data_IF_504816500031
#
_entry.id   IF_504816500031
#
_cell.length_a   1.000
_cell.length_b   1.000
_cell.length_c   1.000
_cell.angle_alpha   90.00
_cell.angle_beta   90.00
_cell.angle_gamma   90.00
#
_symmetry.space_group_name_H-M   'P 1'
#
loop_
_entity.id
_entity.type
_entity.pdbx_description
1 polymer ?
#
# COMPACT_ATOMS: atom_id res chain seq x y z
N UNK A 1 -6.10 9.24 -12.68
CA UNK A 1 -7.05 9.53 -11.95
C UNK A 1 -6.74 10.61 -10.98
N UNK A 2 -7.93 11.47 -10.75
CA UNK A 2 -7.91 12.82 -9.79
C UNK A 2 -8.30 12.48 -9.05
N UNK A 3 -7.64 12.21 -7.66
CA UNK A 3 -8.00 12.01 -6.35
C UNK A 3 -8.53 13.07 -5.42
N UNK A 4 -9.03 13.32 -4.43
CA UNK A 4 -8.64 14.76 -3.49
C UNK A 4 -7.66 14.79 -2.66
N UNK A 5 -7.36 13.41 -1.99
CA UNK A 5 -5.97 13.53 -1.26
C UNK A 5 -4.89 13.95 -1.78
N UNK A 6 -4.26 15.05 -0.87
CA UNK A 6 -3.29 16.09 -1.38
C UNK A 6 -1.81 14.71 -1.16
N UNK A 7 -1.87 14.19 -0.17
CA UNK A 7 -0.68 13.04 0.05
C UNK A 7 -0.72 11.79 -1.13
N UNK A 8 -0.06 11.60 -2.14
CA UNK A 8 0.32 11.14 -2.91
C UNK A 8 1.66 10.39 -3.19
N UNK A 9 2.19 9.43 -2.07
CA UNK A 9 3.28 9.16 -1.92
C UNK A 9 3.96 7.85 -2.48
N UNK A 10 4.65 7.70 -4.00
CA UNK A 10 5.12 6.92 -4.75
C UNK A 10 5.95 6.10 -3.69
N UNK A 11 6.10 4.79 -4.18
CA UNK A 11 6.66 3.99 -3.08
C UNK A 11 6.77 2.27 -3.93
N UNK A 12 7.52 1.66 -3.08
CA UNK A 12 7.34 0.09 -3.55
C UNK A 12 7.46 -0.68 -2.12
N UNK A 13 6.28 -1.56 -2.74
CA UNK A 13 5.74 -2.80 -1.55
C UNK A 13 7.08 -3.30 -0.89
N UNK A 14 7.28 -3.64 -0.24
CA UNK A 14 8.47 -4.25 0.68
C UNK A 14 8.05 -5.83 0.95
N UNK A 15 6.82 -5.59 1.78
CA UNK A 15 6.03 -7.04 2.53
C UNK A 15 4.33 -6.52 2.30
N UNK A 16 3.63 -8.05 1.86
CA UNK A 16 2.44 -8.06 2.43
C UNK A 16 2.48 -9.16 3.10
N UNK A 17 1.16 -8.83 4.14
CA UNK A 17 0.92 -9.84 5.40
C UNK A 17 -0.51 -10.15 5.16
N UNK A 18 -1.25 -11.16 4.72
CA UNK A 18 -2.83 -11.20 4.99
C UNK A 18 -2.98 -11.96 6.35
N UNK A 19 -4.11 -11.15 6.77
CA UNK A 19 -4.86 -12.17 7.99
C UNK A 19 -5.99 -12.53 7.12
N UNK A 20 -6.94 -12.79 8.19
CA UNK A 20 -8.50 -13.38 7.70
C UNK A 20 -9.21 -11.98 7.11
N UNK A 21 -9.48 -11.11 7.69
CA UNK A 21 -10.16 -9.75 6.69
C UNK A 21 -9.28 -8.84 6.77
N UNK A 22 -8.27 -8.32 7.56
CA UNK A 22 -7.06 -7.58 6.86
C UNK A 22 -6.09 -7.56 6.38
N UNK A 23 -4.95 -6.67 5.70
CA UNK A 23 -3.93 -7.32 5.76
C UNK A 23 -3.12 -5.59 5.54
N UNK A 24 -1.78 -6.15 6.11
CA UNK A 24 -0.76 -5.06 6.39
C UNK A 24 -0.20 -5.00 5.15
N UNK A 25 0.28 -3.82 4.84
CA UNK A 25 1.15 -3.67 3.49
C UNK A 25 2.29 -2.82 3.82
N UNK A 26 3.36 -3.24 4.01
CA UNK A 26 4.49 -2.09 4.10
C UNK A 26 4.71 -1.48 2.72
N UNK A 27 5.50 -0.34 2.86
CA UNK A 27 5.78 0.32 1.51
C UNK A 27 7.02 1.43 1.81
N UNK A 28 8.07 0.55 0.98
CA UNK A 28 9.22 1.85 0.85
C UNK A 28 8.86 3.14 0.36
N UNK A 29 9.12 4.32 1.00
CA UNK A 29 9.16 5.49 0.29
C UNK A 29 10.01 6.60 0.56
N UNK A 30 10.93 6.74 -0.65
CA UNK A 30 12.36 7.41 -0.14
C UNK A 30 13.10 6.47 0.83
N UNK A 31 13.56 7.69 1.78
CA UNK A 31 14.30 7.02 3.20
C UNK A 31 13.65 6.41 4.20
N UNK A 32 12.32 6.52 3.96
CA UNK A 32 10.81 5.68 4.84
C UNK A 32 10.34 4.79 4.89
N UNK A 33 10.23 4.12 5.95
CA UNK A 33 8.97 3.00 5.25
C UNK A 33 6.90 3.43 5.96
N UNK A 34 6.67 3.14 5.08
CA UNK A 34 5.00 3.52 5.68
C UNK A 34 4.17 2.11 5.49
N UNK A 35 3.47 1.74 6.74
CA UNK A 35 2.66 0.34 7.14
C UNK A 35 1.16 0.88 6.69
N UNK A 36 0.68 -0.14 6.00
CA UNK A 36 -0.93 0.08 5.95
C UNK A 36 -1.41 -0.55 6.05
N UNK A 37 -2.81 -0.77 6.89
CA UNK A 37 -3.73 -1.42 6.83
C UNK A 37 -4.71 -1.32 6.21
N UNK A 38 -5.05 -2.41 4.85
CA UNK A 38 -6.35 -2.54 4.05
C UNK A 38 -7.22 -3.53 4.21
N UNK A 39 -8.23 -3.87 3.62
CA UNK A 39 -8.84 -4.87 3.66
C UNK A 39 -8.10 -5.94 2.98
N UNK A 40 -8.18 -7.29 3.20
CA UNK A 40 -7.83 -8.83 2.44
C UNK A 40 -8.16 -8.42 1.26
N UNK A 41 -9.51 -8.30 0.61
CA UNK A 41 -9.93 -8.30 -0.68
C UNK A 41 -9.35 -6.85 -1.37
N UNK A 42 -8.88 -5.96 -0.89
CA UNK A 42 -8.62 -4.99 -1.63
C UNK A 42 -6.67 -4.92 -2.05
N UNK A 43 -6.53 -5.49 -1.02
CA UNK A 43 -5.22 -6.18 -0.97
C UNK A 43 -4.80 -7.32 -2.60
N UNK A 44 -5.81 -8.08 -2.30
CA UNK A 44 -5.59 -9.01 -3.15
C UNK A 44 -5.69 -9.11 -4.85
N UNK A 45 -6.98 -7.84 -4.74
CA UNK A 45 -7.86 -7.15 -6.03
C UNK A 45 -6.65 -6.37 -6.76
N UNK A 46 -5.95 -5.51 -5.68
CA UNK A 46 -4.93 -4.88 -6.49
C UNK A 46 -3.72 -5.55 -6.74
N UNK A 47 -3.62 -6.61 -6.51
CA UNK A 47 -2.37 -7.46 -6.50
C UNK A 47 -0.92 -7.14 -5.74
N UNK A 48 -0.90 -6.84 -4.67
CA UNK A 48 0.06 -6.10 -4.13
C UNK A 48 0.98 -7.24 -3.88
N UNK A 49 2.12 -7.23 -3.94
CA UNK A 49 3.78 -8.13 -3.39
C UNK A 49 5.07 -7.32 -3.50
N UNK A 50 5.51 -8.03 -3.00
CA UNK A 50 6.87 -7.10 -2.89
C UNK A 50 7.75 -7.17 -4.38
N UNK A 51 8.32 -5.61 -4.24
CA UNK A 51 8.77 -5.26 -5.30
C UNK A 51 7.91 -4.43 -5.94
N UNK A 52 6.28 -4.88 -6.13
CA UNK A 52 5.22 -3.96 -6.62
C UNK A 52 5.74 -2.20 -6.54
N UNK A 53 5.48 -1.42 -7.89
CA UNK A 53 5.75 0.13 -7.52
C UNK A 53 4.53 0.23 -6.97
N UNK A 54 3.39 1.00 -6.15
CA UNK A 54 2.55 1.95 -6.05
C UNK A 54 2.46 3.53 -5.42
N UNK A 55 1.10 3.84 -4.77
CA UNK A 55 1.23 5.36 -4.76
C UNK A 55 0.35 4.89 -3.55
N UNK A 56 1.22 5.48 -2.22
CA UNK A 56 0.49 5.51 -0.85
C UNK A 56 -0.73 6.97 -0.82
N UNK A 57 -2.07 6.75 -0.29
CA UNK A 57 -2.56 7.76 -0.80
C UNK A 57 -3.34 8.07 0.93
N UNK A 58 -2.91 9.66 1.08
CA UNK A 58 -3.58 9.47 2.58
C UNK A 58 -4.18 11.13 2.34
N UNK A 59 -5.54 10.96 3.15
CA UNK A 59 -6.27 12.02 3.11
C UNK A 59 -6.08 12.76 4.31
#
# INVERSE_FOLDING_TARGET
MRISARNQLPGTVQSVKYGEVMAEVTVRVGEHQIVSAITRTAAESLGLEPGKEVIVVIK
#
